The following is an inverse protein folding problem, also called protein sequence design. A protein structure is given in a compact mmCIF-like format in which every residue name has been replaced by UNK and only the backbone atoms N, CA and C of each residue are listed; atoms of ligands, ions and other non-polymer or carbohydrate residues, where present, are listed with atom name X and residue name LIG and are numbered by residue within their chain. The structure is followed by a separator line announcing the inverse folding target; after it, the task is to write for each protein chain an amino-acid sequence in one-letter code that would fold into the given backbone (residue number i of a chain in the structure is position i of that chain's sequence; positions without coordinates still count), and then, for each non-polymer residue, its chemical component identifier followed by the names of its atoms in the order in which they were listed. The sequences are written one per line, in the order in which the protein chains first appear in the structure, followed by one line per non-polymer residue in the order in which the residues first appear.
data_IF_242427088849
#
_entry.id   IF_242427088849
#
_cell.length_a   1.000
_cell.length_b   1.000
_cell.length_c   1.000
_cell.angle_alpha   90.00
_cell.angle_beta   90.00
_cell.angle_gamma   90.00
#
_symmetry.space_group_name_H-M   'P 1'
#
loop_
_entity.id
_entity.type
_entity.pdbx_description
1 polymer ?
#
# COMPACT_ATOMS: atom_id res chain seq x y z
N UNK A 1 9.57 -15.43 -26.24
CA UNK A 1 9.56 -15.69 -24.61
C UNK A 1 7.92 -15.75 -23.82
N UNK A 2 7.42 -14.38 -24.11
CA UNK A 2 6.25 -14.34 -23.82
C UNK A 2 4.80 -14.85 -24.42
N UNK A 3 4.57 -15.66 -25.71
CA UNK A 3 3.80 -16.47 -26.22
C UNK A 3 4.11 -17.57 -25.83
N UNK A 4 5.52 -17.87 -25.26
CA UNK A 4 6.20 -19.57 -25.08
C UNK A 4 5.29 -19.77 -23.09
N UNK A 5 5.37 -18.31 -22.62
CA UNK A 5 4.77 -18.31 -21.03
C UNK A 5 3.48 -18.48 -21.53
N UNK A 6 2.15 -17.55 -22.10
CA UNK A 6 1.01 -17.54 -22.27
C UNK A 6 0.29 -19.29 -22.52
N UNK A 7 1.11 -19.94 -23.75
CA UNK A 7 1.14 -20.98 -24.30
C UNK A 7 0.93 -21.82 -23.17
N UNK A 8 1.73 -21.94 -22.63
CA UNK A 8 2.10 -22.99 -21.19
C UNK A 8 0.73 -22.81 -20.07
N UNK A 9 0.54 -21.84 -19.99
CA UNK A 9 -0.59 -21.52 -18.89
C UNK A 9 -1.60 -21.64 -19.27
N UNK A 10 -2.07 -21.97 -20.64
CA UNK A 10 -2.88 -22.29 -21.26
C UNK A 10 -3.54 -23.43 -21.32
N UNK A 11 -2.04 -24.84 -21.23
CA UNK A 11 -2.01 -26.03 -21.35
C UNK A 11 -2.31 -26.14 -19.98
N UNK A 12 -2.45 -25.91 -19.15
CA UNK A 12 -2.55 -26.44 -17.68
C UNK A 12 -1.20 -27.20 -16.81
N UNK A 13 -0.26 -27.00 -17.83
CA UNK A 13 1.39 -27.62 -17.50
C UNK A 13 1.81 -26.87 -16.42
N UNK A 14 1.46 -26.64 -14.99
CA UNK A 14 1.96 -25.86 -13.89
C UNK A 14 3.67 -26.33 -13.99
N UNK A 15 4.03 -27.64 -13.76
CA UNK A 15 5.40 -27.65 -13.83
C UNK A 15 6.29 -27.42 -14.81
N UNK A 16 6.13 -27.45 -16.42
CA UNK A 16 6.66 -26.72 -17.09
C UNK A 16 6.76 -25.58 -17.23
N UNK A 17 5.56 -25.32 -16.61
CA UNK A 17 5.75 -23.36 -16.42
C UNK A 17 6.72 -23.00 -15.55
N UNK A 18 7.12 -23.73 -14.37
CA UNK A 18 7.72 -23.51 -13.66
C UNK A 18 9.02 -23.45 -13.84
N UNK A 19 9.40 -24.47 -14.39
CA UNK A 19 10.85 -24.91 -15.12
C UNK A 19 10.93 -23.80 -16.23
N UNK A 20 10.57 -23.55 -16.84
CA UNK A 20 10.44 -22.52 -17.81
C UNK A 20 11.03 -21.07 -17.24
N UNK A 21 9.93 -20.60 -15.82
CA UNK A 21 10.48 -19.57 -15.19
C UNK A 21 11.70 -19.45 -13.80
N UNK A 22 11.90 -20.87 -13.56
CA UNK A 22 13.27 -20.79 -13.06
C UNK A 22 14.52 -20.68 -13.98
N UNK A 23 14.47 -21.30 -15.22
CA UNK A 23 15.69 -20.71 -16.19
C UNK A 23 15.73 -19.64 -16.91
N UNK A 24 14.95 -18.19 -16.38
CA UNK A 24 14.81 -17.27 -17.02
C UNK A 24 15.02 -16.42 -15.56
N UNK A 25 15.39 -15.27 -15.72
CA UNK A 25 15.98 -14.08 -14.98
C UNK A 25 14.86 -13.39 -14.79
N UNK A 26 14.83 -12.85 -13.01
CA UNK A 26 13.17 -12.45 -12.85
C UNK A 26 13.41 -11.06 -13.48
N UNK A 27 14.54 -10.15 -13.17
CA UNK A 27 14.66 -9.03 -14.26
C UNK A 27 14.42 -9.07 -15.88
N UNK A 28 14.44 -10.20 -16.36
CA UNK A 28 13.73 -10.13 -18.15
C UNK A 28 12.66 -10.77 -17.39
N UNK A 29 12.01 -11.34 -16.62
CA UNK A 29 10.37 -11.10 -16.13
C UNK A 29 9.58 -9.79 -16.10
N UNK A 30 10.35 -9.10 -14.93
CA UNK A 30 10.11 -7.45 -15.05
C UNK A 30 10.17 -6.89 -16.04
N UNK A 31 11.09 -6.80 -16.87
CA UNK A 31 11.01 -5.94 -18.34
C UNK A 31 10.14 -6.15 -19.40
N UNK A 32 9.79 -8.04 -19.40
CA UNK A 32 8.80 -8.19 -20.29
C UNK A 32 7.34 -7.91 -19.56
N UNK A 33 6.91 -7.99 -18.51
CA UNK A 33 5.51 -7.52 -17.99
C UNK A 33 5.77 -6.14 -18.26
N UNK A 34 7.08 -5.59 -17.95
CA UNK A 34 6.84 -3.53 -18.56
C UNK A 34 6.19 -3.47 -19.19
N UNK A 35 6.97 -4.30 -20.62
CA UNK A 35 6.82 -4.20 -21.81
C UNK A 35 5.35 -4.39 -22.31
N UNK A 36 4.84 -5.38 -21.85
CA UNK A 36 3.37 -5.56 -22.01
C UNK A 36 2.18 -4.61 -21.38
N UNK A 37 2.73 -4.54 -20.20
CA UNK A 37 1.94 -3.05 -19.55
C UNK A 37 2.02 -1.75 -20.51
N UNK A 38 2.90 -1.83 -20.77
CA UNK A 38 3.44 -0.54 -21.96
C UNK A 38 2.68 -0.04 -22.98
N UNK A 39 2.14 -1.73 -23.69
CA UNK A 39 1.93 -1.44 -25.13
C UNK A 39 -0.14 -1.73 -24.77
N UNK A 40 -0.15 -2.26 -23.23
CA UNK A 40 -1.68 -2.43 -23.40
C UNK A 40 -2.04 -3.50 -23.74
N UNK A 41 -1.06 -4.83 -24.15
CA UNK A 41 -1.84 -5.90 -24.21
C UNK A 41 -1.60 -6.94 -23.52
N UNK A 42 -2.15 -7.97 -22.91
CA UNK A 42 -2.06 -9.45 -22.37
C UNK A 42 -0.66 -8.78 -21.12
N UNK A 43 -0.53 -8.02 -20.16
CA UNK A 43 -0.14 -7.75 -18.93
C UNK A 43 -0.62 -8.24 -18.12
N UNK A 44 -1.97 -8.46 -17.90
CA UNK A 44 -3.04 -9.47 -17.26
C UNK A 44 -2.64 -10.86 -16.86
N UNK A 45 -2.60 -11.25 -18.40
CA UNK A 45 -2.62 -12.93 -19.16
C UNK A 45 -1.35 -13.25 -18.36
N UNK A 46 -0.13 -12.43 -19.01
CA UNK A 46 1.01 -12.63 -18.72
C UNK A 46 1.32 -12.83 -16.72
N UNK A 47 0.62 -11.86 -16.12
CA UNK A 47 0.84 -11.84 -14.98
C UNK A 47 0.22 -13.20 -13.86
N UNK A 48 -1.04 -13.40 -14.65
CA UNK A 48 -1.28 -14.65 -13.75
C UNK A 48 -0.63 -15.93 -14.37
N UNK A 49 0.02 -16.05 -15.62
CA UNK A 49 1.07 -16.82 -15.97
C UNK A 49 1.80 -17.22 -14.99
N UNK A 50 2.92 -16.11 -14.54
CA UNK A 50 3.61 -15.46 -13.57
C UNK A 50 3.37 -16.47 -12.39
N UNK A 51 2.50 -15.82 -11.78
CA UNK A 51 2.26 -16.34 -10.28
C UNK A 51 1.65 -18.20 -10.59
N UNK A 52 0.65 -18.22 -11.39
CA UNK A 52 0.26 -20.10 -11.45
C UNK A 52 1.97 -20.71 -11.64
N UNK A 53 3.01 -20.28 -12.32
CA UNK A 53 4.01 -21.23 -12.40
C UNK A 53 4.96 -21.07 -11.37
N UNK A 54 4.55 -20.02 -10.32
CA UNK A 54 5.57 -19.44 -9.33
C UNK A 54 4.87 -19.44 -7.81
N UNK A 55 4.32 -20.82 -7.75
CA UNK A 55 3.72 -21.08 -6.06
C UNK A 55 4.39 -20.68 -4.70
N UNK A 56 3.40 -20.02 -4.15
CA UNK A 56 4.10 -19.45 -2.40
C UNK A 56 4.87 -20.92 -1.68
N UNK A 57 4.32 -22.42 -2.18
CA UNK A 57 5.13 -23.73 -1.69
C UNK A 57 6.46 -23.65 -1.95
N UNK A 58 7.21 -23.01 -2.53
CA UNK A 58 8.69 -22.92 -2.91
C UNK A 58 8.89 -21.81 -3.20
N UNK A 59 10.16 -21.67 -2.17
CA UNK A 59 11.29 -20.31 -1.75
C UNK A 59 11.24 -19.51 -2.98
N UNK A 60 11.67 -20.30 -4.04
CA UNK A 60 11.77 -19.50 -5.62
C UNK A 60 10.93 -18.51 -6.03
N UNK A 61 9.89 -19.64 -6.34
CA UNK A 61 8.13 -19.34 -6.17
C UNK A 61 7.78 -17.51 -5.66
N UNK A 62 8.14 -18.21 -4.43
CA UNK A 62 7.85 -17.27 -3.54
C UNK A 62 8.64 -15.66 -3.56
N UNK A 63 9.93 -15.65 -3.68
CA UNK A 63 10.93 -14.74 -3.79
C UNK A 63 10.49 -13.87 -5.26
N UNK A 64 10.75 -14.86 -6.40
CA UNK A 64 9.87 -14.33 -7.73
C UNK A 64 8.93 -13.92 -7.99
N UNK A 65 7.72 -14.00 -6.72
CA UNK A 65 6.29 -13.30 -6.47
C UNK A 65 6.51 -11.90 -6.07
N UNK A 66 7.31 -11.74 -4.99
CA UNK A 66 7.08 -10.92 -4.28
C UNK A 66 7.84 -9.63 -5.07
N UNK A 67 8.73 -10.22 -6.15
CA UNK A 67 9.97 -8.89 -7.02
C UNK A 67 8.97 -8.52 -7.99
N UNK A 68 8.47 -9.18 -8.70
CA UNK A 68 7.05 -9.17 -9.47
C UNK A 68 6.07 -8.27 -8.99
N UNK A 69 5.49 -8.37 -7.89
CA UNK A 69 5.14 -7.67 -7.28
C UNK A 69 5.37 -5.90 -6.87
N UNK A 70 6.49 -6.01 -6.60
CA UNK A 70 7.22 -4.80 -6.29
C UNK A 70 7.44 -4.08 -7.78
N UNK A 71 7.81 -4.59 -8.72
CA UNK A 71 7.82 -4.36 -10.05
C UNK A 71 6.40 -3.55 -10.60
N UNK A 72 5.52 -4.45 -10.73
CA UNK A 72 4.32 -4.23 -10.69
C UNK A 72 3.60 -2.88 -10.44
N UNK A 73 3.89 -2.70 -8.81
CA UNK A 73 3.53 -1.44 -7.51
C UNK A 73 4.27 -0.17 -8.39
N UNK A 74 5.67 -0.50 -8.55
CA UNK A 74 6.55 0.66 -9.59
C UNK A 74 5.67 0.93 -10.58
N UNK A 75 5.23 0.10 -11.34
CA UNK A 75 4.99 0.34 -12.77
C UNK A 75 3.18 1.16 -12.36
N UNK A 76 2.52 0.74 -11.68
CA UNK A 76 1.21 1.45 -11.19
C UNK A 76 1.82 3.37 -10.71
N UNK A 77 2.81 3.20 -10.14
CA UNK A 77 3.02 4.67 -9.70
C UNK A 77 4.07 5.36 -10.68
N UNK A 78 4.54 4.64 -11.67
CA UNK A 78 5.02 5.36 -12.44
C UNK A 78 4.35 6.86 -12.98
N UNK A 79 2.49 5.78 -13.35
CA UNK A 79 1.87 6.94 -14.00
C UNK A 79 1.52 6.85 -15.72
N UNK A 80 2.81 6.07 -16.18
CA UNK A 80 2.76 6.00 -17.65
C UNK A 80 1.90 4.97 -17.93
N UNK A 81 0.94 3.95 -17.18
CA UNK A 81 0.38 3.29 -17.74
C UNK A 81 -0.97 3.62 -18.23
N UNK A 82 -2.02 3.48 -19.32
CA UNK A 82 -3.18 3.01 -19.32
C UNK A 82 -4.17 2.79 -17.93
N UNK A 83 -5.18 3.94 -17.90
CA UNK A 83 -5.60 3.42 -16.75
C UNK A 83 -6.71 1.91 -16.28
N UNK A 84 -7.09 1.32 -17.90
CA UNK A 84 -7.64 0.04 -18.06
C UNK A 84 -6.39 -0.80 -17.36
N UNK A 85 -5.06 -0.71 -17.87
CA UNK A 85 -4.39 -1.75 -17.22
C UNK A 85 -3.64 -1.92 -15.84
N UNK A 86 -3.27 -0.29 -15.28
CA UNK A 86 -3.27 -0.33 -14.18
C UNK A 86 -4.24 -0.73 -13.02
N UNK A 87 -5.46 -0.91 -13.90
CA UNK A 87 -6.76 -1.29 -12.58
C UNK A 87 -6.36 -2.88 -12.89
N UNK A 88 -6.32 -3.58 -14.09
CA UNK A 88 -5.99 -4.74 -14.27
C UNK A 88 -5.08 -5.15 -13.21
N UNK A 89 -3.95 -4.88 -13.67
CA UNK A 89 -2.62 -5.22 -12.93
C UNK A 89 -3.16 -5.08 -11.13
N UNK A 90 -3.40 -3.92 -10.55
CA UNK A 90 -3.93 -4.02 -9.12
C UNK A 90 -4.56 -4.79 -8.81
N UNK A 91 -6.00 -5.15 -9.62
CA UNK A 91 -6.97 -6.22 -9.45
C UNK A 91 -6.60 -7.59 -9.33
N UNK A 92 -5.63 -7.91 -10.10
CA UNK A 92 -4.56 -9.45 -10.02
C UNK A 92 -4.06 -9.20 -8.73
N UNK A 93 -3.17 -8.48 -8.15
CA UNK A 93 -2.59 -8.42 -7.37
C UNK A 93 -3.11 -8.51 -5.72
N UNK A 94 -4.34 -7.84 -5.97
CA UNK A 94 -5.36 -7.94 -4.77
C UNK A 94 -5.95 -9.20 -4.62
N UNK A 95 -6.30 -9.91 -5.63
CA UNK A 95 -6.59 -11.11 -5.88
C UNK A 95 -5.54 -12.33 -4.80
N UNK A 96 -4.12 -12.02 -5.64
CA UNK A 96 -3.21 -13.32 -5.48
C UNK A 96 -2.66 -13.21 -4.00
N UNK A 97 -2.76 -11.56 -3.32
CA UNK A 97 -2.03 -11.49 -2.28
C UNK A 97 -2.09 -12.23 -0.66
N UNK A 98 -3.35 -12.81 -0.71
CA UNK A 98 -4.18 -13.75 0.43
C UNK A 98 -3.39 -14.99 0.04
N UNK A 99 -2.23 -15.29 -0.96
CA UNK A 99 -1.84 -16.54 -0.83
C UNK A 99 -0.12 -16.36 -0.92
N UNK A 100 0.27 -15.25 -0.14
CA UNK A 100 1.49 -14.80 0.13
C UNK A 100 1.76 -15.59 1.53
N UNK A 101 3.01 -15.84 2.01
CA UNK A 101 3.38 -16.63 3.56
C UNK A 101 3.75 -15.06 4.19
N UNK A 102 3.53 -14.69 5.63
CA UNK A 102 3.47 -13.75 5.84
C UNK A 102 5.12 -13.08 6.43
N UNK A 103 5.82 -13.88 6.19
CA UNK A 103 7.33 -12.74 5.79
C UNK A 103 6.88 -12.34 4.50
N UNK A 104 6.66 -12.69 3.36
CA UNK A 104 6.75 -11.92 2.43
C UNK A 104 5.57 -10.74 2.32
N UNK A 105 4.67 -10.98 2.96
CA UNK A 105 3.66 -9.97 3.08
C UNK A 105 4.15 -8.09 4.18
N UNK A 106 4.99 -8.74 5.14
CA UNK A 106 5.70 -7.55 6.20
C UNK A 106 6.78 -7.18 4.82
N UNK A 107 7.18 -7.85 4.36
CA UNK A 107 8.59 -6.96 3.13
C UNK A 107 7.51 -6.29 2.38
N UNK A 108 6.48 -6.87 1.79
CA UNK A 108 5.63 -5.40 0.67
C UNK A 108 4.90 -4.60 1.69
N UNK A 109 4.50 -4.45 3.07
CA UNK A 109 3.85 -3.85 3.69
C UNK A 109 5.29 -2.62 4.17
N UNK A 110 6.54 -3.60 4.30
CA UNK A 110 7.57 -2.49 4.36
C UNK A 110 8.18 -1.67 3.70
N UNK A 111 8.08 -2.09 2.43
CA UNK A 111 8.27 -1.29 0.94
C UNK A 111 7.03 -0.03 0.68
N UNK A 112 5.85 -0.41 0.88
CA UNK A 112 5.00 0.74 0.88
C UNK A 112 5.46 1.65 2.10
N UNK A 113 5.79 1.10 3.17
CA UNK A 113 6.23 2.13 4.25
C UNK A 113 7.51 2.87 4.06
N UNK A 114 8.37 2.24 3.14
CA UNK A 114 9.79 3.13 3.37
C UNK A 114 9.34 4.09 2.18
N UNK A 115 8.56 4.09 0.96
CA UNK A 115 8.34 4.73 -0.26
C UNK A 115 7.33 5.69 0.42
N UNK A 116 6.63 5.56 1.05
CA UNK A 116 5.69 6.84 1.87
C UNK A 116 6.85 7.56 2.67
N UNK A 117 7.44 7.35 3.62
CA UNK A 117 8.51 8.04 4.80
C UNK A 117 9.34 9.05 3.57
N UNK A 118 10.11 8.34 2.39
CA UNK A 118 10.95 8.56 1.40
C UNK A 118 10.17 9.92 1.13
N UNK A 119 9.01 9.96 0.97
CA UNK A 119 8.20 10.92 -0.44
C UNK A 119 8.64 10.47 -2.06
N UNK A 120 8.83 9.41 -2.18
CA UNK A 120 8.32 8.70 -3.40
C UNK A 120 7.50 8.42 -3.72
N UNK A 121 6.28 8.41 -3.45
CA UNK A 121 4.89 7.97 -4.43
C UNK A 121 4.62 9.37 -5.24
N UNK A 122 4.24 8.93 -5.89
CA UNK A 122 4.05 9.42 -7.65
C UNK A 122 2.58 9.68 -8.11
N UNK A 123 1.87 8.48 -7.67
CA UNK A 123 0.40 8.42 -8.50
C UNK A 123 -0.82 8.17 -6.88
N UNK A 124 0.04 7.38 -6.21
CA UNK A 124 -0.78 6.72 -4.82
C UNK A 124 -2.00 5.57 -5.40
N UNK A 125 -1.74 5.35 -6.38
CA UNK A 125 -2.61 4.38 -6.88
C UNK A 125 -2.35 3.34 -6.23
N UNK A 126 -1.24 2.68 -5.99
CA UNK A 126 -0.68 1.60 -5.50
C UNK A 126 -1.13 1.40 -4.11
N UNK A 127 -1.74 2.58 -3.30
CA UNK A 127 -2.08 2.91 -1.77
C UNK A 127 -3.11 1.47 -1.83
N UNK A 128 -4.01 1.35 -2.61
CA UNK A 128 -5.20 0.83 -2.77
C UNK A 128 -5.07 -1.03 -2.27
N UNK A 129 -3.93 -1.17 -2.59
CA UNK A 129 -3.58 -2.68 -2.30
C UNK A 129 -3.10 -2.86 -0.46
N UNK A 130 -2.46 -1.69 0.01
CA UNK A 130 -2.36 -1.90 1.32
C UNK A 130 -2.96 -2.49 2.42
N UNK A 131 -4.27 -2.11 2.69
CA UNK A 131 -5.47 -2.40 2.92
C UNK A 131 -5.33 -3.55 3.31
N UNK A 132 -5.60 -4.68 1.74
CA UNK A 132 -5.16 -5.53 1.54
C UNK A 132 -3.81 -6.61 2.02
N UNK A 133 -3.01 -6.16 2.10
CA UNK A 133 -1.73 -6.51 2.57
C UNK A 133 -1.76 -6.52 4.30
N UNK A 134 -2.19 -5.54 4.49
CA UNK A 134 -2.22 -5.50 6.27
C UNK A 134 -3.42 -6.00 6.81
N UNK A 135 -4.57 -6.45 6.14
CA UNK A 135 -5.88 -7.50 6.60
C UNK A 135 -5.06 -8.87 6.50
N UNK A 136 -4.63 -8.94 5.28
CA UNK A 136 -3.86 -10.45 5.34
C UNK A 136 -3.34 -10.79 5.94
N UNK A 137 -2.30 -9.81 6.63
CA UNK A 137 -1.16 -10.47 7.31
C UNK A 137 -1.48 -10.43 8.79
N UNK A 138 -2.60 -9.21 8.97
CA UNK A 138 -3.59 -10.07 10.69
C UNK A 138 -4.17 -11.23 10.53
N UNK A 139 -4.33 -11.50 9.10
CA UNK A 139 -5.07 -12.92 9.30
C UNK A 139 -4.69 -14.13 9.01
N UNK A 140 -2.81 -13.75 8.94
CA UNK A 140 -1.76 -15.51 9.49
C UNK A 140 -1.57 -15.22 10.64
N UNK A 141 -2.08 -16.77 11.24
CA UNK A 141 -1.77 -17.58 12.42
C UNK A 141 -0.10 -17.43 12.99
N UNK A 142 0.58 -17.95 12.06
CA UNK A 142 1.87 -18.44 12.36
C UNK A 142 2.84 -16.96 12.26
N UNK A 143 3.69 -17.27 13.30
CA UNK A 143 4.45 -16.07 14.14
C UNK A 143 5.44 -16.02 13.05
N UNK A 144 5.91 -14.68 12.36
CA UNK A 144 6.49 -13.77 11.58
C UNK A 144 8.01 -13.58 12.10
N UNK A 145 8.91 -13.85 11.45
CA UNK A 145 10.12 -13.12 11.79
C UNK A 145 10.35 -11.39 11.67
N UNK A 146 10.39 -10.82 12.03
CA UNK A 146 10.36 -9.02 12.38
C UNK A 146 11.48 -8.89 13.15
N UNK A 147 12.48 -7.82 12.38
CA UNK A 147 13.41 -8.17 13.21
C UNK A 147 14.78 -9.10 14.14
N UNK A 148 14.72 -8.55 15.00
CA UNK A 148 14.81 -9.72 15.93
C UNK A 148 14.70 -10.98 16.63
N UNK A 149 13.00 -10.83 16.52
CA UNK A 149 12.16 -11.83 16.98
C UNK A 149 10.97 -11.62 16.08
N UNK A 150 10.25 -12.72 16.62
CA UNK A 150 9.11 -13.40 15.57
C UNK A 150 7.87 -12.58 16.43
N UNK A 151 7.13 -12.44 15.74
CA UNK A 151 5.49 -11.60 15.83
C UNK A 151 4.20 -12.43 15.00
N UNK A 152 3.27 -12.15 15.95
CA UNK A 152 2.09 -12.75 14.98
C UNK A 152 2.31 -11.36 13.88
N UNK A 153 0.87 -11.87 12.92
CA UNK A 153 0.17 -10.87 11.77
C UNK A 153 -0.31 -9.86 12.46
N UNK A 154 -0.77 -9.23 13.57
CA UNK A 154 -1.79 -8.82 14.37
C UNK A 154 -0.62 -7.38 14.89
N UNK A 155 0.76 -8.23 15.33
CA UNK A 155 1.74 -7.12 15.71
C UNK A 155 2.41 -6.69 15.05
N UNK A 156 2.93 -7.32 14.03
CA UNK A 156 3.56 -7.23 12.86
C UNK A 156 2.62 -5.87 12.03
N UNK A 157 1.57 -6.16 11.87
CA UNK A 157 0.74 -5.13 11.32
C UNK A 157 0.55 -3.81 12.15
N UNK A 158 0.65 -3.40 13.48
CA UNK A 158 0.47 -2.97 14.43
C UNK A 158 1.28 -2.44 14.30
N UNK A 159 2.98 -2.61 14.20
CA UNK A 159 4.42 -1.83 13.80
C UNK A 159 4.64 -1.20 12.84
N UNK A 160 4.20 -1.87 11.22
CA UNK A 160 4.29 -1.40 10.50
C UNK A 160 3.23 -0.41 10.32
N UNK A 161 2.30 -0.06 11.19
CA UNK A 161 1.30 1.25 11.40
C UNK A 161 1.78 2.41 12.12
N UNK A 162 2.31 1.91 13.14
CA UNK A 162 3.16 2.73 13.85
C UNK A 162 4.33 3.49 13.42
N UNK A 163 5.16 2.75 12.27
CA UNK A 163 6.17 3.01 11.74
C UNK A 163 5.85 4.17 10.46
N UNK A 164 4.58 3.81 10.03
CA UNK A 164 3.48 4.87 8.81
C UNK A 164 3.28 6.05 9.21
N UNK A 165 2.55 5.65 10.64
CA UNK A 165 2.11 6.79 11.27
C UNK A 165 3.67 7.78 12.15
N UNK A 166 4.96 7.44 12.25
CA UNK A 166 6.10 8.15 12.82
C UNK A 166 6.43 8.63 11.88
N UNK A 167 6.70 8.02 10.24
CA UNK A 167 7.23 9.02 9.07
C UNK A 167 6.69 9.80 8.79
N UNK A 168 7.34 10.39 7.70
CA UNK A 168 6.93 12.14 7.22
C UNK A 168 5.62 11.54 5.80
N UNK A 169 4.22 12.17 6.22
CA UNK A 169 3.74 12.05 5.32
C UNK A 169 3.65 13.32 4.09
N UNK A 170 3.84 13.16 2.64
CA UNK A 170 3.53 13.95 1.72
C UNK A 170 2.40 14.67 1.83
N UNK A 171 2.08 16.22 1.66
CA UNK A 171 1.26 16.44 1.47
C UNK A 171 -0.20 16.01 0.48
N UNK A 172 0.41 16.01 -0.55
CA UNK A 172 -0.23 15.52 -2.08
C UNK A 172 -1.24 14.02 -1.37
N UNK A 173 0.03 13.51 -0.93
CA UNK A 173 -1.37 11.98 0.00
C UNK A 173 -1.78 12.30 0.70
N UNK A 174 -1.94 12.90 1.61
CA UNK A 174 -2.65 12.71 2.88
C UNK A 174 -3.80 11.90 3.01
N UNK A 175 -4.65 12.79 1.88
CA UNK A 175 -5.93 12.63 1.97
C UNK A 175 -6.34 10.97 1.87
N UNK A 176 -5.59 10.32 0.67
CA UNK A 176 -5.76 9.17 0.31
C UNK A 176 -5.30 8.10 1.27
N UNK A 177 -4.01 8.29 1.74
CA UNK A 177 -3.62 7.89 3.02
C UNK A 177 -4.87 7.52 4.29
N UNK A 178 -5.47 8.70 4.38
CA UNK A 178 -5.97 8.78 5.67
C UNK A 178 -7.81 7.91 5.13
N UNK A 179 -7.96 8.32 3.79
CA UNK A 179 -9.30 7.24 3.18
C UNK A 179 -8.80 5.52 3.19
N UNK A 180 -7.20 5.49 3.10
CA UNK A 180 -7.15 4.26 2.97
C UNK A 180 -7.17 3.42 4.05
N UNK A 181 -6.48 3.68 5.70
CA UNK A 181 -7.18 3.32 6.52
C UNK A 181 -8.64 2.96 6.81
N UNK A 182 -9.68 3.33 6.35
CA UNK A 182 -10.85 3.08 6.12
C UNK A 182 -11.27 1.46 5.70
N UNK A 183 -10.29 1.06 5.15
CA UNK A 183 -10.45 -0.19 4.65
C UNK A 183 -9.13 -1.39 5.23
N UNK A 184 -8.67 -0.96 6.20
CA UNK A 184 -7.82 -1.44 7.03
C UNK A 184 -8.73 -2.11 8.54
N UNK A 185 -9.03 -3.03 8.95
CA UNK A 185 -9.22 -3.30 10.10
C UNK A 185 -8.52 -3.00 10.98
N UNK A 186 -8.80 -1.75 12.37
CA UNK A 186 -7.78 -1.31 13.07
C UNK A 186 -8.29 -1.33 14.40
N UNK A 187 -7.08 -1.98 15.43
CA UNK A 187 -7.12 -1.70 17.10
C UNK A 187 -7.77 -0.15 17.60
N UNK A 188 -8.15 -0.09 18.60
CA UNK A 188 -8.52 1.10 18.92
C UNK A 188 -7.28 2.22 19.38
N UNK A 189 -5.99 1.59 19.48
CA UNK A 189 -4.85 1.60 19.47
C UNK A 189 -4.55 2.61 18.28
N UNK A 190 -4.66 1.53 17.58
CA UNK A 190 -4.14 1.92 15.86
C UNK A 190 -5.01 3.27 15.47
N UNK A 191 -6.36 3.12 15.44
CA UNK A 191 -7.19 4.19 15.62
C UNK A 191 -6.89 5.68 16.25
N UNK A 192 -6.27 5.17 17.00
CA UNK A 192 -5.49 6.49 17.79
C UNK A 192 -4.04 7.28 17.50
N UNK A 193 -3.46 6.32 16.77
CA UNK A 193 -2.20 6.51 16.14
C UNK A 193 -2.42 7.27 14.73
N UNK A 194 -3.15 6.72 13.89
CA UNK A 194 -3.93 7.03 12.64
C UNK A 194 -5.03 8.65 12.68
N UNK A 195 -5.55 8.72 13.69
CA UNK A 195 -6.07 9.97 14.48
C UNK A 195 -4.96 11.70 14.75
N UNK A 196 -4.71 10.87 15.44
CA UNK A 196 -3.39 11.78 15.96
C UNK A 196 -2.26 12.24 14.53
N UNK A 197 -1.84 11.28 13.92
CA UNK A 197 -0.83 11.75 12.67
C UNK A 197 -1.80 12.45 12.12
N UNK A 198 -3.01 11.78 11.57
CA UNK A 198 -3.91 13.12 10.75
C UNK A 198 -4.26 14.61 11.21
N UNK A 199 -4.40 14.94 12.51
CA UNK A 199 -4.65 15.86 12.85
C UNK A 199 -2.93 16.50 13.05
N UNK A 200 -2.30 16.13 13.13
CA UNK A 200 -0.74 16.94 12.94
C UNK A 200 -0.80 17.40 11.72
N UNK A 201 -0.83 16.94 10.88
CA UNK A 201 -1.25 16.70 9.17
C UNK A 201 -1.96 18.81 9.28
N UNK A 202 -2.57 19.12 9.62
CA UNK A 202 -2.98 19.92 9.67
C UNK A 202 -2.55 21.00 9.70
N UNK A 203 -1.52 21.39 10.63
CA UNK A 203 -0.96 22.65 10.93
C UNK A 203 0.17 22.92 9.62
N UNK A 204 0.38 21.83 8.50
CA UNK A 204 1.37 21.49 7.70
C UNK A 204 0.83 21.70 6.02
N UNK A 205 -0.61 21.70 6.02
CA UNK A 205 -1.27 22.33 4.81
C UNK A 205 -1.88 23.18 4.64
N UNK A 206 -2.21 23.77 3.72
CA UNK A 206 -3.02 25.30 3.48
C UNK A 206 -4.26 25.03 3.73
N UNK A 207 -4.80 26.57 4.19
CA UNK A 207 -6.28 26.47 4.84
C UNK A 207 -7.39 25.49 4.00
N UNK A 208 -7.11 26.09 2.58
CA UNK A 208 -8.31 25.30 1.66
C UNK A 208 -8.21 23.71 1.40
N UNK A 209 -6.93 23.08 1.87
CA UNK A 209 -6.63 21.99 1.70
C UNK A 209 -7.14 20.95 3.22
N UNK A 210 -8.03 22.01 4.25
CA UNK A 210 -7.80 21.24 5.49
C UNK A 210 -9.61 21.12 5.06
N UNK A 211 -10.62 21.39 4.81
CA UNK A 211 -11.71 20.89 4.79
C UNK A 211 -12.03 19.57 4.07
N UNK A 212 -11.50 19.23 3.29
CA UNK A 212 -11.28 17.55 2.53
C UNK A 212 -10.59 16.84 3.89
N UNK A 213 -9.39 17.22 4.25
CA UNK A 213 -9.08 16.51 5.35
C UNK A 213 -9.65 16.23 6.46
N UNK A 214 -10.40 17.53 6.84
CA UNK A 214 -11.68 16.81 7.94
C UNK A 214 -12.81 16.04 7.54
N UNK A 215 -13.29 16.44 6.33
CA UNK A 215 -14.35 15.10 5.95
C UNK A 215 -13.60 13.94 6.03
N UNK A 216 -12.38 13.47 5.45
CA UNK A 216 -11.89 11.93 5.75
C UNK A 216 -11.93 11.57 7.30
N UNK A 217 -11.08 12.58 7.66
CA UNK A 217 -11.01 12.15 9.40
C UNK A 217 -12.18 12.23 10.11
N UNK A 218 -13.68 12.62 10.04
CA UNK A 218 -14.78 12.69 10.00
C UNK A 218 -15.45 11.12 9.93
N UNK A 219 -15.18 10.35 8.59
CA UNK A 219 -15.63 9.59 8.10
C UNK A 219 -14.91 8.75 8.70
N UNK A 220 -13.61 8.76 8.88
CA UNK A 220 -12.25 7.71 9.37
C UNK A 220 -12.51 7.48 10.87
N UNK A 221 -12.85 8.60 11.80
CA UNK A 221 -13.64 8.41 13.12
C UNK A 221 -14.89 7.91 13.34
N UNK A 222 -15.97 7.43 12.49
CA UNK A 222 -17.17 6.50 12.74
C UNK A 222 -16.52 4.61 12.81
N UNK A 223 -15.30 4.25 13.18
CA UNK A 223 -14.33 3.41 13.28
C UNK A 223 -14.14 3.14 14.76
N UNK A 224 -13.85 4.70 15.94
CA UNK A 224 -13.27 5.08 16.64
C UNK A 224 -12.80 6.52 17.36
N UNK A 225 -12.81 6.56 18.33
CA UNK A 225 -11.90 7.85 18.89
C UNK A 225 -12.53 8.92 17.98
N UNK A 226 -14.33 9.22 18.47
CA UNK A 226 -14.84 10.33 17.72
C UNK A 226 -14.72 11.79 18.80
N UNK A 227 -14.66 11.35 20.07
CA UNK A 227 -14.38 12.40 20.95
C UNK A 227 -12.73 13.14 20.34
N UNK A 228 -11.61 12.65 20.01
CA UNK A 228 -10.19 12.53 20.03
C UNK A 228 -10.42 13.83 18.58
N UNK A 229 -10.66 12.75 17.45
CA UNK A 229 -11.21 13.99 16.14
C UNK A 229 -11.64 15.22 16.25
N UNK A 230 -12.54 15.21 16.93
CA UNK A 230 -13.81 16.46 17.29
C UNK A 230 -12.94 17.64 18.27
N UNK A 231 -12.39 17.27 19.21
CA UNK A 231 -11.39 17.88 20.11
C UNK A 231 -10.19 18.64 19.61
N UNK A 232 -9.25 17.72 18.44
CA UNK A 232 -8.57 17.82 17.85
C UNK A 232 -8.53 18.97 16.59
N UNK A 233 -9.96 18.81 15.86
CA UNK A 233 -10.62 19.63 15.31
C UNK A 233 -10.65 21.08 15.70
N UNK A 234 -11.48 21.00 17.12
CA UNK A 234 -11.74 22.04 17.57
C UNK A 234 -10.47 22.89 18.08
N UNK A 235 -9.59 22.33 18.76
CA UNK A 235 -8.31 23.10 19.29
C UNK A 235 -7.24 23.29 18.25
N UNK A 236 -7.44 22.72 16.99
CA UNK A 236 -6.77 23.44 15.77
C UNK A 236 -7.57 25.11 15.32
N UNK A 237 -8.91 24.99 15.43
CA UNK A 237 -9.34 26.24 14.56
C UNK A 237 -9.09 26.97 15.91
N UNK A 238 -9.70 26.98 17.31
CA UNK A 238 -9.24 28.13 18.08
C UNK A 238 -8.44 28.46 18.14
N UNK A 239 -7.31 27.74 18.04
CA UNK A 239 -5.66 28.11 17.65
C UNK A 239 -5.17 29.14 16.66
N UNK A 240 -6.18 28.52 15.67
CA UNK A 240 -5.65 29.40 14.30
C UNK A 240 -6.43 30.93 14.57
N UNK A 241 -7.63 30.51 14.77
CA UNK A 241 -7.99 32.20 15.69
C UNK A 241 -7.65 32.86 16.53
N UNK A 242 -7.36 32.58 17.58
CA UNK A 242 -6.26 33.06 18.44
C UNK A 242 -5.02 33.96 17.49
N UNK A 243 -4.41 33.16 16.60
CA UNK A 243 -3.25 33.99 16.26
C UNK A 243 -3.59 34.98 15.23
N UNK A 244 -5.20 35.08 14.23
CA UNK A 244 -5.53 36.13 13.41
C UNK A 244 -5.90 37.57 14.31
N UNK A 245 -6.77 37.18 15.15
CA UNK A 245 -6.93 38.17 16.83
C UNK A 245 -5.77 38.40 17.26
N UNK A 246 -4.20 37.65 17.43
CA UNK A 246 -3.11 38.75 17.80
C UNK A 246 -2.75 39.21 16.91
N UNK A 247 -2.77 38.72 15.75
CA UNK A 247 -1.90 39.67 14.05
C UNK A 247 -2.51 40.81 14.03
N UNK A 248 -4.24 40.92 14.07
CA UNK A 248 -4.85 42.01 13.86
C UNK A 248 -4.88 43.08 14.84
N UNK A 249 -4.64 42.57 16.00
CA UNK A 249 -4.44 43.70 17.23
C UNK A 249 -2.80 44.32 17.67
N UNK A 250 -2.12 44.08 16.57
CA UNK A 250 -0.65 44.19 16.74
C UNK A 250 -0.23 45.14 15.19
N UNK A 251 -1.49 45.42 14.88
CA UNK A 251 -1.19 46.78 13.24
C UNK A 251 -2.41 47.88 13.94
N UNK A 252 -1.85 48.23 15.15
CA UNK A 252 -3.11 49.15 15.46
C UNK A 252 -1.78 49.92 16.69
#
# INVERSE_FOLDING_TARGET
MDQKILSLAGEKTADKLQELLQAVKEDDLANLLQNQAVKGKAAGALLRAIFKGSPCSEEAGALRRLKIYVRSIQLVESGDLQKEVASEILGLLMVEVHNFPGSLLVELASEFVSVIKEGRLKNGKSLELLPIILTTLAAKKENVAYGKGELSGEECKKQLINTLCSGRWDRQYVIQLTSMFKDVPLAAEEVEFVTEKVLRMFSKLNLQEIPPLVYQLLVFSSKGNRKKALEGIITFFNELDKQHNEEQSGDE
#
